data_IF_899763060459
#
_entry.id   IF_899763060459
#
_cell.length_a   1.000
_cell.length_b   1.000
_cell.length_c   1.000
_cell.angle_alpha   90.00
_cell.angle_beta   90.00
_cell.angle_gamma   90.00
#
_symmetry.space_group_name_H-M   'P 1'
#
loop_
_entity.id
_entity.type
_entity.pdbx_description
1 polymer ?
#
# COMPACT_ATOMS: atom_id res chain seq x y z
N UNK A 1 -13.36 6.14 25.34
CA UNK A 1 -12.39 4.96 24.77
C UNK A 1 -11.68 4.39 25.72
N UNK A 2 -11.48 3.15 26.67
CA UNK A 2 -10.76 2.52 27.36
C UNK A 2 -9.35 1.98 26.35
N UNK A 3 -8.46 2.69 26.72
CA UNK A 3 -6.86 2.39 25.72
C UNK A 3 -6.92 1.40 27.11
N UNK A 4 -6.63 -0.08 26.67
CA UNK A 4 -5.50 -0.78 27.26
C UNK A 4 -4.17 -0.32 27.19
N UNK A 5 -3.71 -0.38 28.94
CA UNK A 5 -2.43 -0.50 29.10
C UNK A 5 -1.53 -1.12 28.64
N UNK A 6 0.04 -0.48 28.80
CA UNK A 6 1.30 -1.50 27.80
C UNK A 6 1.21 -2.63 28.31
N UNK A 7 1.27 -2.70 27.07
CA UNK A 7 1.57 -4.85 27.04
C UNK A 7 2.72 -5.27 26.78
N UNK A 8 3.53 -6.37 27.64
CA UNK A 8 4.69 -6.28 27.40
C UNK A 8 4.70 -7.75 26.70
N UNK A 9 4.98 -8.11 25.35
CA UNK A 9 4.97 -8.51 24.60
C UNK A 9 6.81 -9.29 24.18
N UNK A 10 6.98 -10.95 24.28
CA UNK A 10 8.32 -11.19 24.18
C UNK A 10 8.37 -11.85 22.71
N UNK A 11 9.51 -11.36 22.14
CA UNK A 11 9.96 -12.28 20.53
C UNK A 11 10.10 -13.00 21.07
N UNK A 12 9.32 -14.03 19.44
CA UNK A 12 9.29 -15.70 19.33
C UNK A 12 11.04 -15.68 18.31
N UNK A 13 10.94 -16.92 18.30
CA UNK A 13 11.27 -17.51 17.11
C UNK A 13 10.97 -16.87 15.59
N UNK A 14 12.43 -16.11 14.89
CA UNK A 14 12.87 -15.61 13.81
C UNK A 14 12.39 -14.00 14.10
N UNK A 15 11.92 -13.40 14.95
CA UNK A 15 11.37 -12.18 15.31
C UNK A 15 10.08 -11.97 15.35
N UNK A 16 9.24 -13.17 15.19
CA UNK A 16 7.84 -12.93 15.62
C UNK A 16 7.29 -12.55 16.41
N UNK A 17 6.28 -11.55 16.80
CA UNK A 17 5.82 -11.15 17.94
C UNK A 17 4.13 -11.27 18.03
N UNK A 18 3.60 -11.77 18.61
CA UNK A 18 2.25 -11.99 18.89
C UNK A 18 1.33 -10.86 19.47
N UNK A 19 0.11 -10.33 18.59
CA UNK A 19 -0.34 -9.04 19.11
C UNK A 19 -1.49 -9.92 19.94
N UNK A 20 -1.62 -9.16 21.08
CA UNK A 20 -2.45 -9.49 22.45
C UNK A 20 -3.91 -9.88 21.42
N UNK A 21 -5.07 -10.88 21.94
CA UNK A 21 -6.24 -10.66 21.84
C UNK A 21 -7.34 -9.37 21.52
N UNK A 22 -6.49 -8.78 22.73
CA UNK A 22 -7.39 -7.54 22.97
C UNK A 22 -7.11 -7.05 22.21
N UNK A 23 -5.63 -5.74 21.57
CA UNK A 23 -5.15 -5.04 20.80
C UNK A 23 -6.28 -5.82 19.69
N UNK A 24 -5.70 -7.04 19.25
CA UNK A 24 -6.83 -7.35 18.07
C UNK A 24 -8.01 -6.49 17.83
N UNK A 25 -8.73 -7.07 19.03
CA UNK A 25 -10.18 -6.49 18.99
C UNK A 25 -10.63 -5.46 18.43
N UNK A 26 -9.86 -4.76 19.61
CA UNK A 26 -9.89 -3.31 19.59
C UNK A 26 -9.40 -2.32 18.63
N UNK A 27 -8.59 -3.12 17.50
CA UNK A 27 -7.89 -2.27 16.42
C UNK A 27 -8.51 -3.03 14.83
N UNK A 28 -9.05 -4.75 15.53
CA UNK A 28 -10.35 -4.44 14.46
C UNK A 28 -8.69 -5.51 13.02
N UNK A 29 -7.81 -6.43 14.00
CA UNK A 29 -6.54 -6.77 13.52
C UNK A 29 -7.25 -8.51 13.10
N UNK A 30 -7.21 -9.03 11.90
CA UNK A 30 -7.58 -10.28 11.13
C UNK A 30 -6.12 -11.08 10.19
N UNK A 31 -6.18 -12.23 10.42
CA UNK A 31 -5.41 -12.69 9.39
C UNK A 31 -5.26 -11.80 7.95
N UNK A 32 -4.08 -11.83 8.08
CA UNK A 32 -3.65 -11.97 6.33
C UNK A 32 -3.41 -10.17 6.68
N UNK A 33 -3.11 -9.85 7.63
CA UNK A 33 -3.48 -8.28 7.40
C UNK A 33 -1.89 -7.46 7.54
N UNK A 34 -1.57 -6.58 6.81
CA UNK A 34 -0.01 -6.34 6.36
C UNK A 34 0.29 -5.09 7.22
N UNK A 35 1.08 -4.77 7.99
CA UNK A 35 1.62 -3.73 8.57
C UNK A 35 3.05 -3.12 8.34
N UNK A 36 3.46 -1.68 8.31
CA UNK A 36 4.14 -1.43 7.67
C UNK A 36 5.05 -0.26 9.32
N UNK A 37 6.77 -1.77 9.32
CA UNK A 37 7.16 -1.21 10.48
C UNK A 37 7.82 -0.13 10.28
N UNK A 38 8.03 0.96 11.45
CA UNK A 38 9.13 2.29 10.97
C UNK A 38 9.61 2.12 12.27
N UNK A 39 10.95 2.48 11.70
CA UNK A 39 11.92 2.53 13.16
C UNK A 39 11.92 4.28 13.79
N UNK A 40 11.84 4.22 14.63
CA UNK A 40 12.42 5.99 15.31
C UNK A 40 13.19 5.61 16.33
N UNK A 41 14.40 5.30 16.62
CA UNK A 41 15.64 5.20 17.24
C UNK A 41 15.84 3.84 17.43
N UNK A 42 15.11 3.46 18.80
CA UNK A 42 15.31 2.35 19.73
C UNK A 42 13.52 1.83 19.83
N UNK A 43 12.63 2.99 18.79
CA UNK A 43 11.36 2.37 18.97
C UNK A 43 10.74 1.75 17.65
N UNK A 44 10.09 0.68 17.69
CA UNK A 44 9.13 0.34 16.51
C UNK A 44 7.92 0.38 16.58
N UNK A 45 7.58 1.28 15.25
CA UNK A 45 6.24 1.68 15.49
C UNK A 45 5.43 1.00 13.75
N UNK A 46 4.11 0.39 14.04
CA UNK A 46 3.68 -0.77 13.61
C UNK A 46 2.77 0.02 13.05
N UNK A 47 2.12 0.38 11.66
CA UNK A 47 0.82 0.78 11.22
C UNK A 47 0.22 -0.22 10.31
N UNK A 48 -0.97 -0.21 10.00
CA UNK A 48 -1.59 -0.87 8.95
C UNK A 48 -1.31 -0.48 7.60
N UNK A 49 -1.02 -1.04 6.87
CA UNK A 49 -0.90 -0.62 5.45
C UNK A 49 -2.10 -0.99 4.57
N UNK A 50 -2.26 0.20 4.53
CA UNK A 50 -3.38 0.51 3.37
C UNK A 50 -3.01 -0.24 1.66
N UNK A 51 -3.19 -1.20 1.27
CA UNK A 51 -3.23 -1.65 -0.08
C UNK A 51 -3.69 -0.39 -0.58
N UNK A 52 -2.93 0.53 -1.25
CA UNK A 52 -3.25 1.57 -2.44
C UNK A 52 -3.93 0.91 -3.81
N UNK A 53 -3.25 0.11 -4.49
CA UNK A 53 -3.78 -0.53 -5.34
C UNK A 53 -4.95 -0.62 -6.00
N UNK A 54 -5.53 -1.50 -4.63
CA UNK A 54 -7.26 -1.48 -5.01
C UNK A 54 -8.04 -0.29 -4.97
N UNK A 55 -7.63 0.71 -4.29
CA UNK A 55 -8.13 2.14 -3.99
C UNK A 55 -8.17 3.04 -5.60
N UNK A 56 -6.71 2.98 -5.73
CA UNK A 56 -6.12 3.16 -7.27
C UNK A 56 -6.66 2.85 -8.16
N UNK A 57 -7.06 1.56 -8.27
CA UNK A 57 -7.43 0.69 -9.73
C UNK A 57 -9.37 1.23 -9.76
N UNK A 58 -10.09 1.22 -8.59
CA UNK A 58 -11.71 1.74 -8.38
C UNK A 58 -11.28 3.11 -8.93
N UNK A 59 -10.33 4.19 -8.80
CA UNK A 59 -10.36 5.42 -8.90
C UNK A 59 -10.14 5.66 -10.46
N UNK A 60 -9.36 4.62 -11.18
CA UNK A 60 -8.92 4.45 -12.51
C UNK A 60 -10.08 4.12 -13.05
N UNK A 61 -10.64 3.68 -12.83
CA UNK A 61 -11.85 2.33 -13.55
C UNK A 61 -13.13 3.85 -13.53
N UNK A 62 -13.54 4.36 -12.59
CA UNK A 62 -14.25 5.48 -12.32
C UNK A 62 -13.64 6.55 -13.68
N UNK A 63 -12.84 7.35 -13.11
CA UNK A 63 -12.25 7.99 -14.29
C UNK A 63 -12.45 7.52 -15.70
N UNK A 64 -12.12 6.04 -16.10
CA UNK A 64 -12.48 5.41 -17.40
C UNK A 64 -13.38 5.44 -17.98
N UNK A 65 -14.81 5.49 -16.88
CA UNK A 65 -16.21 5.43 -17.40
C UNK A 65 -16.71 6.78 -17.59
N UNK A 66 -16.09 7.74 -16.96
CA UNK A 66 -16.70 9.33 -16.93
C UNK A 66 -15.92 9.57 -18.61
N UNK A 67 -14.65 9.27 -18.68
CA UNK A 67 -14.36 9.90 -20.15
C UNK A 67 -14.30 8.86 -21.35
N UNK A 68 -14.93 7.90 -20.83
CA UNK A 68 -15.59 6.59 -21.71
C UNK A 68 -14.38 6.33 -23.19
N UNK A 69 -13.15 6.31 -22.36
CA UNK A 69 -11.62 5.42 -22.13
C UNK A 69 -11.96 3.97 -22.41
N UNK A 70 -10.84 3.15 -22.87
CA UNK A 70 -11.00 1.87 -22.90
C UNK A 70 -9.40 1.38 -21.74
N UNK A 71 -9.41 0.91 -21.75
CA UNK A 71 -7.97 -0.07 -20.90
C UNK A 71 -6.68 0.10 -22.44
N UNK A 72 -7.47 -0.36 -23.44
CA UNK A 72 -6.76 -0.22 -24.57
C UNK A 72 -5.82 1.22 -24.99
N UNK A 73 -7.18 2.17 -25.30
CA UNK A 73 -7.19 3.77 -25.08
C UNK A 73 -5.77 3.66 -24.42
N UNK A 74 -5.91 3.64 -22.98
CA UNK A 74 -5.12 4.26 -21.71
C UNK A 74 -3.69 3.40 -21.79
N UNK A 75 -3.54 2.30 -22.34
CA UNK A 75 -1.91 1.66 -23.05
C UNK A 75 -1.51 1.97 -24.00
N UNK A 76 -2.78 2.49 -24.89
CA UNK A 76 -1.53 2.95 -26.14
C UNK A 76 -1.04 4.32 -25.85
N UNK A 77 -2.22 5.39 -24.95
CA UNK A 77 -1.55 6.28 -24.91
C UNK A 77 -0.22 6.23 -23.63
N UNK A 78 -0.32 5.87 -22.83
CA UNK A 78 1.23 5.13 -21.87
C UNK A 78 2.10 4.49 -22.76
N UNK A 79 2.04 3.95 -23.99
CA UNK A 79 3.14 3.78 -24.81
C UNK A 79 3.86 4.94 -25.73
N UNK A 80 2.40 5.63 -26.06
CA UNK A 80 3.01 6.64 -27.07
C UNK A 80 4.01 7.80 -26.27
N UNK A 81 3.60 7.98 -24.68
CA UNK A 81 4.04 9.54 -23.51
C UNK A 81 5.25 8.37 -23.30
N UNK A 82 5.80 6.91 -23.39
CA UNK A 82 6.93 6.59 -23.42
C UNK A 82 8.03 6.79 -23.96
N UNK A 83 7.38 6.62 -25.30
CA UNK A 83 8.33 6.89 -26.63
C UNK A 83 8.92 8.24 -26.40
N UNK A 84 8.08 9.32 -26.86
CA UNK A 84 8.12 10.77 -26.47
C UNK A 84 9.25 11.24 -25.34
N UNK A 85 8.90 10.73 -24.00
CA UNK A 85 9.83 10.76 -22.68
C UNK A 85 11.09 10.33 -23.28
N UNK A 86 11.39 8.93 -23.85
CA UNK A 86 12.99 8.64 -24.20
C UNK A 86 13.28 9.50 -25.41
N UNK A 87 12.69 10.04 -26.34
CA UNK A 87 13.17 10.66 -27.65
C UNK A 87 13.33 12.46 -26.78
N UNK A 88 13.22 12.75 -25.90
CA UNK A 88 13.28 13.59 -24.90
C UNK A 88 14.53 13.78 -24.52
N UNK A 89 14.42 12.46 -23.44
CA UNK A 89 15.72 12.59 -22.50
C UNK A 89 17.17 11.76 -22.69
N UNK A 90 16.92 11.12 -23.77
CA UNK A 90 17.90 9.98 -24.43
C UNK A 90 18.28 10.77 -26.03
N UNK A 91 16.88 11.03 -26.68
CA UNK A 91 17.52 11.22 -28.01
C UNK A 91 17.32 10.29 -29.15
N UNK A 92 16.87 8.63 -28.56
CA UNK A 92 16.40 7.92 -29.20
C UNK A 92 15.12 7.68 -29.43
N UNK A 93 14.68 7.65 -31.30
CA UNK A 93 13.68 7.13 -31.93
C UNK A 93 13.81 5.81 -31.58
N UNK A 94 12.79 5.10 -30.90
CA UNK A 94 12.09 4.14 -30.56
C UNK A 94 11.05 3.31 -31.21
#
# INVERSE_FOLDING_TARGET
MQTSGPVVVQVRDRGQITIPAEIRREMGIEEGDIFTLIRLGETLIATRKRLVAPEVAEAIEALMREEGITLEDLLEGLEEERRKYVEERYGIET
#
